data_IF_088305588250
#
_entry.id   IF_088305588250
#
_cell.length_a   1.000
_cell.length_b   1.000
_cell.length_c   1.000
_cell.angle_alpha   90.00
_cell.angle_beta   90.00
_cell.angle_gamma   90.00
#
_symmetry.space_group_name_H-M   'P 1'
#
loop_
_entity.id
_entity.type
_entity.pdbx_description
1 polymer ?
#
# COMPACT_ATOMS: atom_id res chain seq x y z
N UNK A 1 -28.21 -9.78 -6.80
CA UNK A 1 -27.35 -9.67 -8.08
C UNK A 1 -27.45 -7.30 -7.65
N UNK A 2 -26.16 -6.74 -8.09
CA UNK A 2 -26.28 -5.14 -7.66
C UNK A 2 -27.06 -5.01 -9.35
N UNK A 3 -27.80 -3.80 -9.23
CA UNK A 3 -28.37 -3.67 -10.79
C UNK A 3 -27.28 -3.10 -11.98
N UNK A 4 -27.51 -2.83 -13.24
CA UNK A 4 -26.44 -3.12 -13.94
C UNK A 4 -25.60 -1.44 -13.23
N UNK A 5 -24.18 -1.69 -13.60
CA UNK A 5 -23.80 -0.36 -12.97
C UNK A 5 -23.71 0.23 -11.63
N UNK A 6 -24.21 -0.32 -10.57
CA UNK A 6 -24.15 -0.10 -9.62
C UNK A 6 -22.87 -0.54 -8.82
N UNK A 7 -22.43 -1.54 -9.32
CA UNK A 7 -20.75 -2.00 -8.80
C UNK A 7 -19.83 -2.02 -10.09
N UNK A 8 -18.67 -1.45 -9.77
CA UNK A 8 -17.17 -1.14 -10.61
C UNK A 8 -16.27 -1.40 -10.27
N UNK A 9 -15.31 -2.67 -11.11
CA UNK A 9 -14.23 -3.03 -10.65
C UNK A 9 -12.89 -2.76 -11.88
N UNK A 10 -11.92 -1.83 -10.78
CA UNK A 10 -10.96 -1.72 -11.42
C UNK A 10 -9.46 -2.01 -10.88
N UNK A 11 -8.78 -3.08 -11.71
CA UNK A 11 -7.59 -3.76 -10.79
C UNK A 11 -6.70 -3.49 -11.97
N UNK A 12 -5.49 -3.52 -11.33
CA UNK A 12 -3.98 -3.40 -11.92
C UNK A 12 -4.20 -4.37 -12.42
N UNK A 13 -3.41 -4.97 -13.04
CA UNK A 13 -2.99 -5.98 -14.26
C UNK A 13 -2.53 -7.17 -14.20
N UNK A 14 -2.01 -6.99 -12.72
CA UNK A 14 -1.09 -8.46 -12.43
C UNK A 14 -1.71 -9.21 -12.19
N UNK A 15 -1.81 -10.61 -12.10
CA UNK A 15 -2.44 -11.95 -11.99
C UNK A 15 -2.88 -12.03 -10.34
N UNK A 16 -2.02 -11.46 -9.39
CA UNK A 16 -2.53 -11.65 -8.03
C UNK A 16 -4.16 -10.62 -7.72
N UNK A 17 -3.61 -9.42 -8.78
CA UNK A 17 -4.63 -8.03 -8.09
C UNK A 17 -5.82 -8.39 -8.70
N UNK A 18 -5.65 -9.42 -10.17
CA UNK A 18 -6.84 -9.58 -10.91
C UNK A 18 -7.81 -10.65 -10.22
N UNK A 19 -6.78 -11.86 -9.35
CA UNK A 19 -7.19 -12.55 -8.44
C UNK A 19 -8.31 -12.10 -7.40
N UNK A 20 -7.59 -11.52 -6.32
CA UNK A 20 -8.16 -10.52 -5.34
C UNK A 20 -9.66 -9.89 -6.14
N UNK A 21 -9.52 -8.83 -6.91
CA UNK A 21 -10.97 -8.67 -7.33
C UNK A 21 -11.82 -9.73 -7.63
N UNK A 22 -11.52 -10.72 -8.39
CA UNK A 22 -12.60 -11.86 -8.47
C UNK A 22 -12.80 -12.51 -7.18
N UNK A 23 -12.19 -13.09 -6.42
CA UNK A 23 -12.55 -13.36 -4.97
C UNK A 23 -13.55 -12.35 -4.54
N UNK A 24 -13.21 -11.24 -4.60
CA UNK A 24 -13.63 -9.92 -4.11
C UNK A 24 -15.15 -10.07 -4.21
N UNK A 25 -15.48 -9.81 -5.55
CA UNK A 25 -16.64 -9.88 -6.16
C UNK A 25 -17.62 -11.05 -5.90
N UNK A 26 -16.98 -12.12 -6.29
CA UNK A 26 -17.58 -13.58 -5.67
C UNK A 26 -17.83 -13.65 -4.25
N UNK A 27 -17.32 -12.86 -3.42
CA UNK A 27 -17.57 -12.78 -1.97
C UNK A 27 -18.80 -11.55 -1.65
N UNK A 28 -18.65 -10.45 -2.19
CA UNK A 28 -19.76 -9.43 -2.00
C UNK A 28 -21.45 -9.85 -3.27
N UNK A 29 -20.79 -10.45 -3.93
CA UNK A 29 -21.92 -10.59 -4.65
C UNK A 29 -22.17 -12.12 -5.60
N UNK A 30 -22.13 -12.66 -4.94
CA UNK A 30 -22.36 -14.31 -4.94
C UNK A 30 -23.07 -14.74 -6.43
N UNK A 31 -22.66 -15.79 -7.10
CA UNK A 31 -23.35 -15.37 -8.76
C UNK A 31 -23.35 -14.78 -9.86
N UNK A 32 -23.62 -13.30 -9.27
CA UNK A 32 -23.70 -12.77 -10.32
C UNK A 32 -22.73 -12.50 -10.72
N UNK A 33 -22.57 -11.56 -12.20
CA UNK A 33 -21.70 -11.47 -13.24
C UNK A 33 -21.06 -10.04 -12.93
N UNK A 34 -20.64 -9.40 -12.40
CA UNK A 34 -19.52 -8.07 -11.67
C UNK A 34 -18.28 -8.36 -12.87
N UNK A 35 -18.20 -7.57 -13.47
CA UNK A 35 -16.90 -7.28 -14.31
C UNK A 35 -16.02 -6.91 -13.51
N UNK A 36 -15.02 -7.26 -13.73
CA UNK A 36 -13.14 -7.05 -13.26
C UNK A 36 -12.17 -6.17 -14.38
N UNK A 37 -12.20 -5.16 -14.66
CA UNK A 37 -11.63 -4.58 -15.74
C UNK A 37 -10.25 -4.07 -15.44
N UNK A 38 -9.21 -3.72 -15.95
CA UNK A 38 -8.22 -3.29 -16.05
C UNK A 38 -7.44 -2.95 -17.38
N UNK A 39 -6.09 -2.54 -16.92
CA UNK A 39 -5.55 -1.90 -18.01
C UNK A 39 -4.52 -3.01 -19.19
N UNK A 40 -3.95 -2.40 -19.99
CA UNK A 40 -2.50 -3.58 -20.06
C UNK A 40 -1.49 -2.56 -19.32
N UNK A 41 -0.91 -4.07 -19.09
CA UNK A 41 0.76 -3.83 -18.17
C UNK A 41 1.27 -2.76 -18.29
N UNK A 42 1.74 -2.48 -19.88
CA UNK A 42 2.17 -1.04 -20.05
C UNK A 42 1.47 0.24 -20.17
N UNK A 43 0.17 0.19 -19.68
CA UNK A 43 -0.71 0.97 -19.96
C UNK A 43 -1.42 1.58 -18.82
N UNK A 44 -1.01 0.86 -17.22
CA UNK A 44 -1.57 0.96 -16.16
C UNK A 44 -0.77 1.84 -15.21
N UNK A 45 -1.15 3.34 -15.45
CA UNK A 45 -0.60 4.39 -15.11
C UNK A 45 -1.14 5.11 -14.02
N UNK A 46 -2.05 4.28 -13.42
CA UNK A 46 -3.46 4.78 -12.10
C UNK A 46 -2.71 3.49 -10.78
N UNK A 47 -2.06 2.19 -11.10
CA UNK A 47 -1.46 2.22 -10.32
C UNK A 47 -0.30 1.70 -10.45
N UNK A 48 0.56 1.91 -11.54
CA UNK A 48 1.93 1.87 -11.85
C UNK A 48 2.74 3.29 -12.77
N UNK A 49 2.59 4.55 -11.71
CA UNK A 49 2.58 5.52 -12.65
C UNK A 49 3.83 5.88 -13.09
N UNK A 50 4.75 6.12 -12.19
CA UNK A 50 6.05 6.10 -12.30
C UNK A 50 6.55 4.91 -13.47
N UNK A 51 5.96 3.66 -12.77
CA UNK A 51 7.30 2.85 -14.00
C UNK A 51 6.72 3.26 -15.56
N UNK A 52 5.16 3.47 -15.70
CA UNK A 52 4.85 3.70 -17.32
C UNK A 52 4.55 4.89 -17.75
N UNK A 53 5.96 5.70 -17.26
CA UNK A 53 5.84 7.12 -17.86
C UNK A 53 5.30 8.01 -17.10
N UNK A 54 4.42 7.91 -15.74
CA UNK A 54 3.23 9.14 -16.03
C UNK A 54 4.42 9.49 -14.27
N UNK A 55 4.33 10.80 -13.99
CA UNK A 55 4.74 11.37 -12.65
C UNK A 55 6.12 10.83 -12.11
N UNK A 56 7.51 10.67 -13.54
CA UNK A 56 8.67 10.29 -13.06
C UNK A 56 9.57 10.79 -11.99
N UNK A 57 10.16 10.43 -11.40
CA UNK A 57 10.62 10.80 -10.30
C UNK A 57 12.24 11.70 -10.92
N UNK A 58 12.38 12.49 -9.77
CA UNK A 58 13.81 13.13 -10.21
C UNK A 58 14.60 12.16 -9.35
N UNK A 59 15.75 12.07 -10.14
CA UNK A 59 16.85 11.21 -9.39
C UNK A 59 17.40 11.29 -8.04
N UNK A 60 18.28 12.90 -8.58
CA UNK A 60 18.90 14.17 -7.42
C UNK A 60 18.02 14.51 -5.94
N UNK A 61 16.60 14.83 -6.79
CA UNK A 61 15.47 14.78 -5.73
C UNK A 61 15.07 13.53 -4.37
N UNK A 62 15.06 12.76 -5.43
CA UNK A 62 14.91 11.21 -4.81
C UNK A 62 16.44 11.15 -3.97
N UNK A 63 16.81 11.07 -4.16
CA UNK A 63 18.31 10.43 -3.51
C UNK A 63 18.74 11.12 -2.60
N UNK A 64 18.34 12.73 -2.36
CA UNK A 64 18.54 13.39 -1.71
C UNK A 64 17.22 13.43 -0.53
N UNK A 65 16.01 12.97 -0.60
CA UNK A 65 14.94 12.44 0.01
C UNK A 65 15.45 11.20 0.72
N UNK A 66 15.53 10.22 0.18
CA UNK A 66 15.79 9.63 0.60
C UNK A 66 17.39 8.98 2.05
N UNK A 67 18.47 10.01 1.35
CA UNK A 67 19.29 10.34 2.25
C UNK A 67 18.68 11.14 3.76
N UNK A 68 17.58 11.89 3.15
CA UNK A 68 17.30 12.30 4.67
C UNK A 68 16.58 11.87 5.60
N UNK A 69 15.67 10.71 4.99
CA UNK A 69 14.61 9.91 5.84
C UNK A 69 15.74 8.67 6.29
N UNK A 70 17.02 8.45 5.58
CA UNK A 70 18.26 7.88 6.48
C UNK A 70 18.96 8.29 7.40
N UNK A 71 18.42 9.76 8.05
CA UNK A 71 19.35 10.02 8.92
C UNK A 71 20.65 11.06 8.61
N UNK A 72 20.46 11.07 7.18
CA UNK A 72 21.47 12.05 6.50
C UNK A 72 22.67 11.56 5.80
N UNK A 73 22.84 10.07 6.34
CA UNK A 73 23.95 9.31 5.47
C UNK A 73 23.54 7.95 5.30
N UNK A 74 23.99 7.16 4.55
CA UNK A 74 24.18 5.83 4.88
C UNK A 74 24.37 4.87 5.80
N UNK A 75 25.30 5.73 6.82
CA UNK A 75 26.17 4.59 7.60
C UNK A 75 24.78 4.90 8.95
N UNK A 76 24.48 6.31 8.92
CA UNK A 76 23.34 6.71 9.90
C UNK A 76 22.06 5.65 10.08
N UNK A 77 21.81 5.29 8.47
CA UNK A 77 20.80 4.44 8.33
C UNK A 77 21.23 3.13 8.84
N UNK A 78 22.59 2.26 8.44
CA UNK A 78 23.83 1.17 8.79
C UNK A 78 22.70 0.94 10.03
N UNK A 79 23.80 2.06 11.03
CA UNK A 79 23.44 1.83 12.54
C UNK A 79 22.09 1.95 13.22
N UNK A 80 21.00 2.72 12.96
CA UNK A 80 20.05 2.72 12.97
C UNK A 80 19.05 1.45 13.15
N UNK A 81 19.49 0.63 11.86
CA UNK A 81 19.05 -0.85 11.49
C UNK A 81 19.78 -1.63 11.51
N UNK A 82 20.93 -1.82 12.45
CA UNK A 82 21.81 -3.12 12.63
C UNK A 82 21.46 -4.37 13.44
N UNK A 83 19.99 -4.12 14.99
CA UNK A 83 19.87 -4.32 15.43
C UNK A 83 18.72 -5.58 14.38
N UNK A 84 17.83 -4.37 13.97
CA UNK A 84 16.84 -5.44 13.04
C UNK A 84 17.69 -6.70 11.47
N UNK A 85 18.73 -6.05 10.95
CA UNK A 85 19.62 -6.81 10.11
C UNK A 85 19.90 -8.12 10.94
N UNK A 86 20.35 -7.75 12.45
CA UNK A 86 21.03 -8.84 12.69
C UNK A 86 20.18 -10.13 13.44
N UNK A 87 18.91 -9.58 13.52
CA UNK A 87 17.88 -10.58 14.14
C UNK A 87 17.22 -11.08 13.13
N UNK A 88 17.07 -10.64 11.80
CA UNK A 88 16.73 -11.13 10.74
C UNK A 88 17.78 -12.29 10.36
N UNK A 89 19.12 -11.96 10.29
CA UNK A 89 20.11 -12.95 9.81
C UNK A 89 20.32 -14.21 11.05
N UNK A 90 19.71 -13.76 12.26
CA UNK A 90 19.49 -15.00 13.10
C UNK A 90 18.71 -15.99 12.95
N UNK A 91 17.27 -15.73 12.07
CA UNK A 91 16.29 -16.24 11.69
C UNK A 91 16.57 -16.88 10.55
N UNK A 92 16.90 -16.42 9.48
CA UNK A 92 17.51 -16.91 8.18
C UNK A 92 18.88 -17.43 8.41
N UNK A 93 19.90 -17.82 9.14
CA UNK A 93 21.09 -18.07 9.10
C UNK A 93 21.75 -17.56 7.75
N UNK A 94 23.36 -17.94 7.96
CA UNK A 94 24.39 -17.48 6.89
C UNK A 94 24.46 -19.17 5.84
N UNK A 95 23.88 -18.92 4.78
CA UNK A 95 24.07 -19.72 3.58
C UNK A 95 25.57 -20.38 3.98
N UNK A 96 25.47 -21.78 4.23
CA UNK A 96 26.89 -22.42 4.97
C UNK A 96 27.41 -22.33 2.56
N UNK A 97 27.18 -22.76 2.11
CA UNK A 97 27.84 -22.61 0.89
C UNK A 97 28.52 -21.57 -0.02
N UNK A 98 27.71 -20.80 1.13
CA UNK A 98 28.27 -19.35 0.14
C UNK A 98 30.12 -18.72 0.98
N UNK A 99 31.20 -18.76 0.51
CA UNK A 99 31.84 -18.35 0.67
C UNK A 99 32.74 -16.77 0.84
N UNK A 100 31.64 -15.68 0.04
CA UNK A 100 31.89 -14.45 0.30
C UNK A 100 31.25 -13.94 1.32
N UNK A 101 31.91 -13.15 1.99
CA UNK A 101 31.57 -12.20 3.24
C UNK A 101 30.04 -11.06 3.21
N UNK A 102 29.92 -11.15 1.92
CA UNK A 102 28.11 -10.63 1.37
C UNK A 102 27.19 -10.84 1.60
N UNK A 103 27.36 -12.75 1.83
CA UNK A 103 26.29 -13.60 2.22
C UNK A 103 25.91 -13.19 3.67
N UNK A 104 26.58 -13.01 4.77
CA UNK A 104 25.73 -12.59 5.95
C UNK A 104 25.32 -11.42 5.61
N UNK A 105 23.76 -11.17 5.71
CA UNK A 105 23.36 -9.74 5.72
C UNK A 105 23.45 -8.69 6.57
N UNK A 106 24.11 -9.00 7.40
CA UNK A 106 24.80 -7.92 8.20
C UNK A 106 26.07 -7.04 7.21
N UNK A 107 26.83 -8.02 6.88
CA UNK A 107 27.94 -7.42 5.90
C UNK A 107 27.46 -6.60 4.53
N UNK A 108 26.16 -7.15 4.22
CA UNK A 108 25.43 -6.49 3.01
C UNK A 108 25.92 -5.06 3.27
N UNK A 109 26.37 -4.19 2.20
CA UNK A 109 26.68 -2.75 1.90
C UNK A 109 25.67 -2.21 1.65
N UNK A 110 25.43 -0.86 2.72
CA UNK A 110 24.00 -0.43 2.30
C UNK A 110 24.54 0.85 0.94
N UNK A 111 23.77 0.68 0.29
CA UNK A 111 24.11 2.15 -0.83
C UNK A 111 22.81 1.63 -1.79
N UNK A 112 23.09 3.37 -2.21
CA UNK A 112 22.14 3.83 -3.02
C UNK A 112 22.43 3.77 -4.69
N UNK A 113 21.80 2.97 -5.33
CA UNK A 113 22.21 2.45 -6.95
C UNK A 113 20.75 3.44 -7.69
N UNK A 114 21.78 4.22 -9.12
CA UNK A 114 20.85 4.52 -9.47
C UNK A 114 20.95 4.10 -10.84
N UNK A 115 19.84 3.14 -11.76
CA UNK A 115 19.69 2.88 -12.69
C UNK A 115 18.49 3.39 -13.69
N UNK A 116 18.91 3.70 -14.91
CA UNK A 116 17.43 4.09 -15.86
C UNK A 116 17.18 5.38 -15.06
N UNK A 117 17.49 5.81 -14.36
CA UNK A 117 16.51 7.25 -13.48
C UNK A 117 16.44 7.17 -12.42
N UNK A 118 16.21 5.39 -12.10
CA UNK A 118 15.13 5.47 -10.92
C UNK A 118 16.03 4.85 -9.71
N UNK A 119 16.27 5.30 -8.89
CA UNK A 119 17.64 5.39 -7.55
C UNK A 119 16.86 4.36 -6.58
N UNK A 120 17.65 3.14 -6.37
CA UNK A 120 17.01 2.24 -4.93
C UNK A 120 18.13 1.75 -4.36
N UNK A 121 17.29 1.57 -3.09
CA UNK A 121 18.16 1.20 -2.02
C UNK A 121 18.69 -0.12 -1.96
N UNK A 122 19.74 -0.42 -1.93
CA UNK A 122 20.36 -2.11 -2.29
C UNK A 122 20.06 -2.61 -0.77
N UNK A 123 20.66 -3.75 -1.04
CA UNK A 123 20.88 -4.96 0.68
C UNK A 123 21.66 -4.39 1.28
N UNK A 124 21.64 -4.44 2.46
CA UNK A 124 20.58 -5.46 3.34
C UNK A 124 19.05 -5.19 3.32
N UNK A 125 18.65 -4.09 2.91
CA UNK A 125 17.06 -3.61 3.97
C UNK A 125 16.81 -4.31 2.23
N UNK A 126 16.40 -4.47 1.38
CA UNK A 126 15.71 -5.28 0.63
C UNK A 126 15.37 -6.08 0.73
N UNK A 127 16.46 -6.96 0.71
CA UNK A 127 16.37 -8.40 1.05
C UNK A 127 15.64 -8.89 2.15
N UNK A 128 15.97 -8.00 3.24
CA UNK A 128 15.60 -8.41 4.67
C UNK A 128 14.22 -8.02 4.58
N UNK A 129 13.16 -7.11 4.30
CA UNK A 129 12.40 -6.86 3.92
C UNK A 129 11.46 -7.56 2.90
N UNK A 130 11.86 -8.33 1.87
CA UNK A 130 11.16 -9.42 1.06
C UNK A 130 11.39 -10.59 2.37
N UNK A 131 12.12 -11.15 3.34
CA UNK A 131 12.17 -12.11 3.90
C UNK A 131 11.29 -11.72 5.21
N UNK A 132 11.02 -10.88 5.72
CA UNK A 132 9.86 -10.01 6.64
C UNK A 132 8.49 -10.51 5.84
N UNK A 133 8.41 -9.72 4.61
CA UNK A 133 7.19 -9.78 3.89
C UNK A 133 7.02 -11.81 3.58
N UNK A 134 8.01 -12.79 3.56
CA UNK A 134 7.79 -14.05 3.71
C UNK A 134 7.28 -14.37 4.92
N UNK A 135 8.01 -14.40 5.50
CA UNK A 135 7.25 -14.64 6.49
C UNK A 135 6.00 -14.16 7.31
N UNK A 136 5.72 -13.24 7.07
CA UNK A 136 4.08 -12.76 6.90
C UNK A 136 3.04 -13.31 6.34
N UNK A 137 3.60 -14.05 4.87
CA UNK A 137 2.82 -14.23 4.00
C UNK A 137 2.84 -15.84 4.67
N UNK A 138 3.73 -16.37 5.33
CA UNK A 138 3.85 -17.77 5.57
C UNK A 138 2.77 -18.64 6.84
N UNK A 139 2.68 -17.19 7.86
CA UNK A 139 1.47 -17.37 8.71
C UNK A 139 0.26 -16.74 8.30
N UNK A 140 0.27 -16.20 7.60
CA UNK A 140 -0.86 -15.77 6.79
C UNK A 140 -1.50 -17.21 6.33
N UNK A 141 -1.34 -17.78 5.86
CA UNK A 141 -1.04 -18.92 4.53
C UNK A 141 -1.33 -19.92 5.50
N UNK A 142 -1.16 -20.14 6.95
CA UNK A 142 -2.03 -21.12 7.99
C UNK A 142 -0.64 -22.49 7.61
N UNK A 143 0.16 -22.13 6.69
CA UNK A 143 1.45 -23.01 7.22
C UNK A 143 1.59 -23.69 8.34
N UNK A 144 2.05 -24.67 8.66
CA UNK A 144 2.76 -25.49 10.00
C UNK A 144 3.33 -24.40 10.54
N UNK A 145 3.30 -24.18 12.19
CA UNK A 145 4.02 -23.20 12.72
C UNK A 145 5.81 -23.39 12.85
N UNK A 146 5.85 -24.59 12.70
CA UNK A 146 7.18 -24.89 13.04
C UNK A 146 7.98 -24.58 11.26
N UNK A 147 7.21 -24.11 10.45
CA UNK A 147 7.77 -24.17 8.78
C UNK A 147 7.33 -22.33 8.73
N UNK A 148 6.86 -21.44 9.47
CA UNK A 148 6.84 -20.59 9.63
C UNK A 148 8.31 -19.46 10.24
N UNK A 149 9.23 -19.05 9.13
CA UNK A 149 10.00 -18.31 9.62
C UNK A 149 11.11 -19.24 10.62
N UNK A 150 10.67 -20.98 10.04
CA UNK A 150 11.57 -21.73 10.99
C UNK A 150 11.79 -22.12 12.20
N UNK A 151 10.04 -21.71 12.65
CA UNK A 151 9.61 -22.18 13.86
C UNK A 151 9.72 -21.20 14.58
N UNK A 152 10.28 -19.74 14.39
CA UNK A 152 10.58 -18.44 14.73
C UNK A 152 9.34 -17.37 14.99
N UNK A 153 7.80 -17.80 14.02
CA UNK A 153 7.30 -17.11 13.83
C UNK A 153 5.39 -17.77 13.91
N UNK A 154 5.96 -17.95 15.75
CA UNK A 154 4.97 -19.06 15.59
C UNK A 154 3.62 -18.17 16.47
N UNK A 155 3.78 -17.17 16.33
CA UNK A 155 2.16 -16.01 16.96
C UNK A 155 2.42 -14.98 15.88
N UNK A 156 1.11 -14.26 15.55
CA UNK A 156 1.27 -12.73 15.05
C UNK A 156 1.85 -11.52 15.86
N UNK A 157 2.19 -11.66 17.15
CA UNK A 157 3.19 -11.02 17.48
C UNK A 157 4.41 -11.10 17.24
N UNK A 158 4.94 -12.83 17.12
CA UNK A 158 6.26 -13.24 17.00
C UNK A 158 6.42 -12.21 15.50
N UNK A 159 5.19 -13.03 14.19
CA UNK A 159 5.64 -12.54 12.82
C UNK A 159 5.95 -10.93 12.52
N UNK A 160 5.32 -10.09 13.90
CA UNK A 160 4.95 -8.97 13.57
C UNK A 160 6.69 -7.88 14.01
N UNK A 161 7.36 -8.72 14.95
CA UNK A 161 8.60 -8.31 15.61
C UNK A 161 9.52 -8.35 14.08
N UNK A 162 9.23 -9.84 13.55
CA UNK A 162 10.24 -10.05 12.10
C UNK A 162 9.98 -8.93 11.21
N UNK A 163 9.18 -8.15 11.06
CA UNK A 163 8.58 -7.01 10.35
C UNK A 163 9.29 -5.68 10.05
N UNK A 164 10.58 -5.78 10.96
CA UNK A 164 11.07 -4.39 11.45
C UNK A 164 11.90 -3.53 10.00
N UNK A 165 12.52 -4.60 9.17
CA UNK A 165 13.37 -4.49 8.03
C UNK A 165 11.94 -4.05 6.58
N UNK A 166 11.12 -4.86 6.67
CA UNK A 166 10.02 -4.38 5.94
C UNK A 166 9.24 -2.48 6.10
N UNK A 167 8.90 -2.25 7.38
CA UNK A 167 8.58 -1.13 8.01
C UNK A 167 9.51 -0.13 7.58
N UNK A 168 10.92 -0.46 7.81
CA UNK A 168 12.20 0.35 7.91
C UNK A 168 12.17 0.54 6.04
N UNK A 169 12.08 -0.52 4.91
CA UNK A 169 12.18 -0.45 3.87
C UNK A 169 11.30 0.63 3.16
N UNK A 170 10.20 0.84 3.45
CA UNK A 170 8.53 1.67 4.05
C UNK A 170 8.94 3.12 3.90
N UNK A 171 9.28 3.23 5.06
CA UNK A 171 9.67 4.41 5.45
C UNK A 171 10.93 5.04 4.88
N UNK A 172 11.76 4.29 4.43
CA UNK A 172 12.63 4.78 3.11
C UNK A 172 12.48 4.89 1.79
N UNK A 173 11.03 4.62 1.59
CA UNK A 173 11.40 4.94 0.35
C UNK A 173 9.39 5.09 0.12
N UNK A 174 8.58 4.73 0.36
CA UNK A 174 6.74 4.81 -0.09
C UNK A 174 6.28 5.53 0.88
N UNK A 175 6.87 6.11 1.77
CA UNK A 175 6.46 6.93 2.89
C UNK A 175 6.98 8.28 2.74
N UNK A 176 8.08 8.24 1.75
CA UNK A 176 8.74 9.56 1.64
C UNK A 176 7.87 10.57 0.78
N UNK A 177 7.17 11.82 1.65
CA UNK A 177 5.97 12.96 1.23
C UNK A 177 6.39 13.26 -0.71
N UNK A 178 8.14 13.25 -1.30
CA UNK A 178 7.86 13.52 -2.45
C UNK A 178 7.56 12.33 -3.36
N UNK A 179 8.13 11.09 -3.14
CA UNK A 179 7.73 10.13 -3.75
C UNK A 179 6.58 9.80 -3.75
N UNK A 180 5.79 9.90 -2.63
CA UNK A 180 4.23 9.30 -2.47
C UNK A 180 3.53 10.40 -3.04
N UNK A 181 3.82 11.77 -3.31
CA UNK A 181 3.55 12.37 -3.84
C UNK A 181 2.90 12.23 -5.44
N UNK A 182 4.01 11.89 -5.72
CA UNK A 182 4.15 11.44 -7.23
C UNK A 182 3.64 10.15 -7.70
N UNK A 183 3.77 9.51 -7.25
CA UNK A 183 3.25 7.88 -6.99
C UNK A 183 1.66 7.77 -6.97
N UNK A 184 1.22 8.63 -5.45
CA UNK A 184 -0.32 8.46 -5.21
C UNK A 184 -1.17 9.53 -5.76
N UNK A 185 -0.96 10.71 -6.63
CA UNK A 185 -1.49 11.62 -7.23
C UNK A 185 -2.67 11.45 -8.24
N UNK A 186 -2.45 10.20 -8.82
CA UNK A 186 -3.29 9.98 -9.64
C UNK A 186 -4.51 9.09 -9.41
N UNK A 187 -4.11 8.07 -8.66
CA UNK A 187 -4.81 7.34 -8.01
C UNK A 187 -5.59 8.33 -6.69
N UNK A 188 -5.25 8.92 -5.99
CA UNK A 188 -5.88 10.20 -5.20
C UNK A 188 -6.66 11.06 -6.23
N UNK A 189 -6.32 11.27 -7.03
CA UNK A 189 -7.11 12.57 -8.07
C UNK A 189 -8.40 11.55 -8.79
N UNK A 190 -8.40 10.46 -8.97
CA UNK A 190 -9.42 9.37 -9.07
C UNK A 190 -10.24 9.12 -8.18
N UNK A 191 -9.99 8.61 -6.89
CA UNK A 191 -10.54 8.71 -5.62
C UNK A 191 -11.49 10.25 -5.14
N UNK A 192 -10.75 11.16 -5.84
CA UNK A 192 -11.60 12.38 -5.16
C UNK A 192 -12.55 12.53 -6.48
N UNK A 193 -12.55 12.61 -7.53
CA UNK A 193 -13.80 12.42 -8.90
C UNK A 193 -14.50 11.37 -8.77
N UNK A 194 -14.43 9.78 -8.15
CA UNK A 194 -15.39 9.09 -7.40
C UNK A 194 -16.47 9.84 -6.43
N UNK A 195 -15.57 10.28 -5.83
CA UNK A 195 -16.85 10.86 -4.94
C UNK A 195 -17.67 12.04 -5.17
N UNK A 196 -17.24 12.53 -6.31
CA UNK A 196 -17.89 14.24 -7.03
C UNK A 196 -18.31 13.44 -8.61
N UNK A 197 -18.64 12.72 -8.72
CA UNK A 197 -19.11 12.25 -10.35
C UNK A 197 -19.90 12.42 -11.48
N UNK A 198 -19.56 13.84 -11.32
CA UNK A 198 -20.04 15.10 -12.21
C UNK A 198 -18.72 15.84 -12.97
N UNK A 199 -17.79 15.32 -13.14
CA UNK A 199 -16.80 15.46 -13.90
C UNK A 199 -16.23 14.69 -15.34
N UNK A 200 -15.70 15.35 -16.59
CA UNK A 200 -15.46 14.33 -17.39
C UNK A 200 -13.73 14.08 -16.93
N UNK A 201 -13.57 12.72 -17.38
CA UNK A 201 -12.55 11.70 -16.63
C UNK A 201 -12.90 11.17 -15.41
N UNK A 202 -13.97 11.37 -14.78
CA UNK A 202 -14.23 10.67 -13.40
C UNK A 202 -14.49 8.87 -13.79
N UNK A 203 -14.19 8.08 -12.69
CA UNK A 203 -14.59 6.83 -12.48
C UNK A 203 -16.05 6.69 -13.15
N UNK A 204 -16.88 5.59 -14.10
CA UNK A 204 -17.90 5.49 -13.89
C UNK A 204 -18.75 5.81 -12.29
N UNK A 205 -19.57 6.06 -12.60
CA UNK A 205 -21.30 7.01 -11.67
C UNK A 205 -21.52 5.58 -10.97
N UNK A 206 -20.93 5.07 -9.87
CA UNK A 206 -21.13 3.47 -9.58
C UNK A 206 -21.34 3.58 -7.70
N UNK A 207 -22.13 3.20 -6.77
CA UNK A 207 -23.04 3.07 -5.73
C UNK A 207 -21.28 2.92 -5.15
N UNK A 208 -21.23 1.47 -5.69
CA UNK A 208 -19.68 0.88 -5.28
C UNK A 208 -18.31 0.68 -6.08
N UNK A 209 -17.42 1.54 -5.74
CA UNK A 209 -16.46 1.40 -6.92
C UNK A 209 -14.94 0.77 -5.85
N UNK A 210 -14.23 -0.36 -6.32
CA UNK A 210 -13.32 -1.23 -5.79
C UNK A 210 -12.13 -0.79 -6.55
N UNK A 211 -11.22 -0.30 -5.79
CA UNK A 211 -9.63 -0.10 -7.18
C UNK A 211 -8.89 -1.06 -6.38
N UNK A 212 -8.11 -2.47 -7.09
CA UNK A 212 -7.46 -3.15 -6.50
C UNK A 212 -5.93 -2.92 -6.71
N UNK A 213 -5.13 -1.95 -6.38
CA UNK A 213 -3.98 -2.21 -6.59
C UNK A 213 -3.03 -3.42 -5.66
N UNK A 214 -1.55 -2.18 -4.92
CA UNK A 214 -0.46 -2.50 -4.49
C UNK A 214 -0.63 -1.79 -3.19
N UNK A 215 0.26 -2.99 -1.88
CA UNK A 215 0.61 -1.90 -0.84
C UNK A 215 1.63 -0.56 -0.94
N UNK A 216 2.08 -0.91 -1.97
CA UNK A 216 2.83 0.48 -2.62
C UNK A 216 2.14 1.82 -2.52
N UNK A 217 0.67 1.45 -3.37
CA UNK A 217 -0.55 2.50 -3.34
C UNK A 217 -0.85 2.79 -2.21
N UNK A 218 -1.42 1.91 -0.94
CA UNK A 218 -2.07 2.27 -0.37
C UNK A 218 -1.23 3.24 0.84
N UNK A 219 0.60 2.69 0.97
CA UNK A 219 1.77 3.14 1.62
C UNK A 219 1.75 4.88 0.94
N UNK A 220 1.57 5.10 -0.41
CA UNK A 220 1.72 6.58 -0.71
C UNK A 220 0.37 7.31 -0.41
N UNK A 221 -0.68 6.65 -0.59
CA UNK A 221 -2.36 7.42 -0.13
C UNK A 221 -2.03 7.82 0.93
N UNK A 222 -1.77 6.95 2.22
CA UNK A 222 -1.64 6.98 3.48
C UNK A 222 -0.63 8.51 3.76
N UNK A 223 0.61 8.32 3.22
CA UNK A 223 1.57 9.38 3.51
C UNK A 223 0.59 11.10 2.73
N UNK A 224 -0.11 11.15 1.79
CA UNK A 224 -0.53 12.14 0.76
C UNK A 224 -1.78 12.50 1.78
N UNK A 225 -2.79 11.69 2.60
CA UNK A 225 -3.84 12.12 3.17
C UNK A 225 -3.53 12.38 4.99
N UNK A 226 -1.77 11.93 4.82
CA UNK A 226 -1.25 11.88 6.23
C UNK A 226 -2.58 11.19 7.18
N UNK A 227 -2.63 10.17 6.42
CA UNK A 227 -3.44 9.36 7.61
C UNK A 227 -2.57 8.07 8.03
N UNK A 228 -1.99 8.11 9.30
CA UNK A 228 -1.27 7.07 10.20
C UNK A 228 -1.97 6.27 11.05
N UNK A 229 -1.88 4.77 10.95
CA UNK A 229 -2.40 3.86 12.13
C UNK A 229 -1.34 2.60 12.23
N UNK A 230 -1.82 2.28 13.67
CA UNK A 230 -1.70 1.05 14.21
C UNK A 230 -2.78 0.38 14.40
N UNK A 231 -2.55 -0.98 13.51
CA UNK A 231 -3.95 -2.07 12.85
C UNK A 231 -3.51 -3.58 13.51
N UNK A 232 -4.34 -3.66 14.80
CA UNK A 232 -4.42 -4.90 14.98
C UNK A 232 -2.55 -5.04 15.83
N UNK A 233 -2.15 -6.44 15.26
CA UNK A 233 -0.28 -6.66 15.54
C UNK A 233 0.73 -6.16 14.44
N UNK A 234 -0.14 -5.47 13.52
CA UNK A 234 0.86 -5.29 12.00
C UNK A 234 1.76 -4.09 12.45
N UNK A 235 2.99 -3.85 11.93
CA UNK A 235 3.71 -2.89 12.59
C UNK A 235 3.11 -1.35 12.10
N UNK A 236 3.05 -0.37 12.54
CA UNK A 236 2.80 1.02 12.47
C UNK A 236 2.78 1.23 10.76
N UNK A 237 1.72 2.07 10.18
CA UNK A 237 1.56 2.33 8.71
C UNK A 237 1.48 1.30 8.01
N UNK A 238 1.74 -0.23 8.21
CA UNK A 238 2.02 -0.98 7.31
C UNK A 238 0.78 -1.21 6.54
N UNK A 239 0.70 -1.73 5.01
CA UNK A 239 -0.13 -1.59 4.30
C UNK A 239 -0.54 -3.44 4.55
N UNK A 240 -1.35 -3.69 5.13
CA UNK A 240 -1.65 -5.58 5.71
C UNK A 240 -2.30 -6.06 4.23
N UNK A 241 -2.18 -7.37 3.92
CA UNK A 241 -3.00 -7.90 2.96
C UNK A 241 -4.16 -7.89 3.32
N UNK A 242 -4.83 -7.31 1.41
CA UNK A 242 -6.16 -7.20 1.55
C UNK A 242 -6.97 -6.17 2.50
N UNK A 243 -5.68 -5.39 3.23
CA UNK A 243 -6.09 -4.00 3.41
C UNK A 243 -6.58 -3.36 2.57
N UNK A 244 -7.22 -2.32 3.30
CA UNK A 244 -8.67 -1.33 2.18
C UNK A 244 -8.75 0.46 2.73
N UNK A 245 -8.32 1.05 2.16
CA UNK A 245 -8.65 2.38 2.41
C UNK A 245 -10.26 2.35 1.97
N UNK A 246 -10.71 2.57 2.76
CA UNK A 246 -12.18 2.83 2.59
C UNK A 246 -12.94 4.52 2.65
N UNK A 247 -13.29 4.78 1.46
CA UNK A 247 -14.09 6.60 1.49
C UNK A 247 -15.81 5.68 1.03
N UNK A 248 -16.05 6.48 2.17
CA UNK A 248 -17.79 6.74 2.10
C UNK A 248 -18.10 8.10 1.58
N UNK A 249 -19.14 8.36 0.87
CA UNK A 249 -19.65 9.53 0.87
C UNK A 249 -21.55 9.50 1.26
N UNK A 250 -21.09 10.38 2.14
CA UNK A 250 -22.88 10.33 2.96
C UNK A 250 -23.29 11.50 2.36
N UNK A 251 -24.94 11.48 2.16
CA UNK A 251 -25.93 12.39 2.26
C UNK A 251 -26.71 12.49 3.05
N UNK A 252 -26.70 14.08 3.64
CA UNK A 252 -28.10 14.19 4.77
C UNK A 252 -29.11 14.59 4.10
N UNK A 253 -30.43 13.61 4.25
CA UNK A 253 -31.21 13.73 3.51
C UNK A 253 -32.22 14.60 3.45
N UNK A 254 -31.59 15.52 4.75
CA UNK A 254 -32.92 16.91 4.77
C UNK A 254 -32.49 17.96 4.56
N UNK A 255 -30.50 18.28 4.04
CA UNK A 255 -30.14 19.26 3.81
C UNK A 255 -29.71 18.77 2.61
N UNK A 256 -29.29 18.08 2.33
CA UNK A 256 -28.79 17.45 1.07
C UNK A 256 -27.33 17.85 1.29
N UNK A 257 -26.74 18.41 2.53
CA UNK A 257 -25.41 18.37 2.86
C UNK A 257 -24.47 16.98 2.60
N UNK A 258 -23.26 17.07 1.74
CA UNK A 258 -22.32 15.87 1.56
C UNK A 258 -21.27 15.78 2.57
N UNK A 259 -20.84 14.79 2.89
CA UNK A 259 -19.88 14.34 3.64
C UNK A 259 -19.06 13.08 3.41
N UNK A 260 -17.66 13.23 4.10
CA UNK A 260 -16.96 11.81 3.72
C UNK A 260 -16.28 11.55 4.74
N UNK A 261 -16.43 10.14 4.98
CA UNK A 261 -15.70 9.43 6.06
C UNK A 261 -14.28 8.44 5.56
N UNK A 262 -13.33 8.35 5.86
CA UNK A 262 -12.32 7.81 5.45
C UNK A 262 -11.72 6.93 6.48
N UNK A 263 -11.56 5.60 6.08
CA UNK A 263 -10.97 4.66 7.17
C UNK A 263 -9.85 3.99 6.57
N UNK A 264 -9.01 3.45 7.18
CA UNK A 264 -8.36 1.64 6.97
C UNK A 264 -8.69 0.61 7.99
N UNK A 265 -9.29 -0.30 6.94
CA UNK A 265 -9.60 -1.52 7.25
C UNK A 265 -9.13 -3.02 6.76
N UNK A 266 -8.47 -3.86 7.85
CA UNK A 266 -7.85 -4.78 7.39
C UNK A 266 -7.71 -6.00 8.44
N UNK A 267 -7.84 -7.15 8.06
CA UNK A 267 -7.94 -9.02 8.98
C UNK A 267 -6.46 -8.54 9.80
N UNK A 268 -6.59 -9.01 11.14
CA UNK A 268 -5.39 -9.25 11.65
C UNK A 268 -4.79 -10.77 10.83
N UNK A 269 -3.49 -10.64 11.26
CA UNK A 269 -2.67 -12.15 10.80
C UNK A 269 -3.16 -13.35 11.12
N UNK A 270 -3.94 -13.40 12.56
CA UNK A 270 -4.78 -14.25 13.22
C UNK A 270 -6.13 -14.08 12.75
N UNK A 271 -6.93 -13.47 11.66
CA UNK A 271 -7.85 -13.83 11.19
C UNK A 271 -7.94 -14.14 9.71
N UNK A 272 -6.67 -13.93 9.03
CA UNK A 272 -6.45 -14.47 7.63
C UNK A 272 -5.84 -15.89 7.50
N UNK A 273 -4.68 -16.31 8.74
CA UNK A 273 -4.75 -18.15 9.57
C UNK A 273 -6.07 -18.39 9.79
N UNK A 274 -6.79 -18.11 10.29
CA UNK A 274 -7.80 -18.87 10.80
C UNK A 274 -8.43 -18.99 10.27
N UNK A 275 -8.83 -18.08 8.21
CA UNK A 275 -10.13 -18.04 7.74
C UNK A 275 -11.13 -17.22 8.70
N UNK A 276 -10.96 -16.42 9.11
CA UNK A 276 -11.65 -15.76 10.11
C UNK A 276 -13.25 -15.34 9.73
N UNK A 277 -14.31 -15.55 9.75
CA UNK A 277 -15.87 -14.35 9.51
C UNK A 277 -15.67 -13.43 10.42
N UNK A 278 -14.81 -13.02 10.96
CA UNK A 278 -15.16 -11.71 12.14
C UNK A 278 -14.54 -10.40 11.86
N UNK A 279 -15.39 -9.86 11.50
CA UNK A 279 -15.55 -8.28 11.47
C UNK A 279 -13.76 -8.19 11.07
N UNK A 280 -13.19 -7.41 10.34
CA UNK A 280 -12.12 -6.97 9.68
C UNK A 280 -11.55 -5.46 11.19
N UNK A 281 -10.77 -5.33 11.39
CA UNK A 281 -10.14 -4.32 11.97
C UNK A 281 -10.67 -2.96 11.38
N UNK A 282 -10.54 -2.03 12.72
CA UNK A 282 -10.67 -0.79 11.58
C UNK A 282 -10.43 0.47 11.90
N UNK A 283 -9.75 1.28 11.90
CA UNK A 283 -9.10 2.73 12.24
C UNK A 283 -9.66 4.06 11.68
N UNK A 284 -10.09 4.35 11.88
CA UNK A 284 -10.67 5.72 11.36
C UNK A 284 -9.76 7.09 10.90
N UNK A 285 -10.24 7.40 10.12
CA UNK A 285 -9.19 8.88 9.50
C UNK A 285 -9.68 9.92 10.98
N UNK A 286 -8.76 10.67 11.89
CA UNK A 286 -9.34 11.45 12.10
C UNK A 286 -10.41 12.36 11.44
N UNK A 287 -10.00 12.66 10.74
CA UNK A 287 -9.82 13.92 9.83
C UNK A 287 -8.93 15.31 9.85
N UNK A 288 -8.91 15.94 8.76
CA UNK A 288 -8.70 17.22 9.35
C UNK A 288 -8.62 18.42 10.47
N UNK A 289 -9.47 17.92 10.95
CA UNK A 289 -9.81 19.09 12.35
C UNK A 289 -10.78 17.76 13.13
N UNK A 290 -9.68 16.52 13.52
CA UNK A 290 -10.42 15.56 14.75
C UNK A 290 -11.79 15.15 14.42
N UNK A 291 -12.54 14.84 13.32
CA UNK A 291 -13.67 14.80 12.93
C UNK A 291 -13.79 13.56 11.77
N UNK A 292 -14.26 12.27 11.90
CA UNK A 292 -14.31 11.50 11.17
C UNK A 292 -15.17 11.70 10.30
N UNK A 293 -16.30 12.49 10.28
CA UNK A 293 -17.78 12.72 9.34
C UNK A 293 -16.77 14.35 8.78
N UNK A 294 -16.23 13.99 7.80
CA UNK A 294 -16.02 15.74 7.02
C UNK A 294 -17.02 16.41 6.14
N UNK A 295 -17.17 17.40 5.86
CA UNK A 295 -17.87 18.14 4.36
C UNK A 295 -16.88 17.63 3.61
N UNK A 296 -17.92 17.04 2.14
CA UNK A 296 -16.88 16.92 1.29
C UNK A 296 -16.48 17.51 0.84
N UNK A 297 -16.79 18.66 0.15
CA UNK A 297 -16.46 20.20 -0.54
C UNK A 297 -14.68 20.35 0.44
N UNK A 298 -15.04 20.04 1.36
CA UNK A 298 -13.94 20.63 2.56
C UNK A 298 -12.73 19.17 2.27
N UNK A 299 -13.04 18.22 2.58
CA UNK A 299 -12.14 17.44 1.93
C UNK A 299 -11.11 17.08 0.89
N UNK A 300 -12.03 17.59 -0.38
CA UNK A 300 -11.67 17.45 -1.35
C UNK A 300 -10.52 18.35 -1.57
N UNK A 301 -10.85 19.57 -1.34
CA UNK A 301 -10.31 20.97 -1.08
C UNK A 301 -8.90 20.92 -0.63
N UNK A 302 -9.08 19.91 -0.01
CA UNK A 302 -7.62 19.62 1.42
C UNK A 302 -7.09 18.86 0.53
N UNK A 303 -7.23 17.53 0.26
CA UNK A 303 -6.54 16.59 -0.71
C UNK A 303 -5.93 16.64 -2.03
N UNK A 304 -6.67 18.24 -2.78
CA UNK A 304 -6.22 18.58 -4.02
C UNK A 304 -4.96 19.31 -4.07
N UNK A 305 -5.09 19.69 -3.15
CA UNK A 305 -3.64 21.11 -2.50
C UNK A 305 -2.35 19.73 -2.17
N UNK A 306 -2.79 18.51 -1.90
CA UNK A 306 -1.33 17.68 -1.62
C UNK A 306 -1.24 16.44 -2.95
N UNK A 307 -1.94 16.96 -3.86
CA UNK A 307 -1.91 16.43 -5.07
C UNK A 307 -1.16 16.84 -5.91
N UNK A 308 -0.03 16.21 -6.88
CA UNK A 308 1.14 17.24 -8.08
C UNK A 308 0.17 16.67 -9.36
N UNK A 309 -0.29 17.51 -9.89
CA UNK A 309 -1.09 18.11 -11.15
C UNK A 309 -0.21 17.52 -11.89
N UNK A 310 0.70 17.51 -11.94
CA UNK A 310 1.81 17.14 -13.31
C UNK A 310 2.02 15.51 -12.96
N UNK A 311 1.41 15.19 -11.75
CA UNK A 311 1.52 13.86 -11.74
C UNK A 311 -0.04 12.75 -11.71
N UNK A 312 -0.82 13.76 -12.59
CA UNK A 312 -2.10 13.47 -13.33
C UNK A 312 -1.99 13.04 -14.65
N UNK A 313 -2.88 12.44 -15.22
CA UNK A 313 -3.82 12.46 -16.55
C UNK A 313 -5.09 11.86 -16.69
N UNK A 314 -5.86 12.48 -17.79
CA UNK A 314 -7.30 12.01 -17.79
C UNK A 314 -7.08 10.38 -17.69
N UNK A 315 -7.89 10.18 -17.01
CA UNK A 315 -7.77 8.15 -16.80
C UNK A 315 -8.78 7.67 -17.91
N UNK A 316 -8.55 6.55 -18.74
CA UNK A 316 -9.55 6.01 -19.41
C UNK A 316 -9.96 4.77 -19.06
N UNK A 317 -11.29 4.52 -18.45
CA UNK A 317 -11.77 3.28 -18.34
C UNK A 317 -13.03 2.77 -18.75
N UNK A 318 -12.27 1.17 -18.85
CA UNK A 318 -13.10 0.58 -20.33
C UNK A 318 -14.78 0.52 -19.76
N UNK A 319 -15.40 0.86 -21.11
CA UNK A 319 -16.55 0.75 -20.54
C UNK A 319 -17.12 1.95 -20.57
N UNK A 320 -16.57 3.43 -20.67
CA UNK A 320 -17.06 4.41 -20.96
C UNK A 320 -16.70 4.61 -22.47
#
# INVERSE_FOLDING_TARGET
CPPAQAAYVWSSPVARTQATSAALVQGMFPGCNVAVNHAQKSQDRLFHATENGLAPLDPARTKAAILHAMGGSLDAARDRYAAPVLAMQHVVGVPSTCEQKTCALSEQPWALKEKNGVVKLSSPLGVGAGMSETFRMQYAEGLPLDQVAFGQGRSAEEVSRLMALRSAKYALSNHIPYIARRGASQLLGQILLALQPTAAGSPPGTQWLSFVGHDTNIAQLRTLLGFDWKIAEYPENDAAPGGTLLFERWVDDHSGAQFVSVAYVAQSMDQLRSLSDAPPYQVQYPGYAGKALMPLKGFVAEMEKRIDPSATEVQHYLGQ
#
